data_IF_388713293865
#
_entry.id   IF_388713293865
#
_cell.length_a   1.000
_cell.length_b   1.000
_cell.length_c   1.000
_cell.angle_alpha   90.00
_cell.angle_beta   90.00
_cell.angle_gamma   90.00
#
_symmetry.space_group_name_H-M   'P 1'
#
loop_
_entity.id
_entity.type
_entity.pdbx_description
1 polymer ?
#
# COMPACT_ATOMS: atom_id res chain seq x y z
N UNK A 1 31.54 -3.84 -26.67
CA UNK A 1 30.53 -4.11 -26.40
C UNK A 1 29.28 -4.03 -25.12
N UNK A 2 29.36 -2.90 -24.36
CA UNK A 2 29.07 -2.92 -23.11
C UNK A 2 27.76 -3.77 -22.54
N UNK A 3 27.85 -4.54 -21.90
CA UNK A 3 26.62 -5.32 -21.26
C UNK A 3 25.66 -4.70 -20.85
N UNK A 4 24.48 -4.43 -21.18
CA UNK A 4 23.22 -4.24 -20.92
C UNK A 4 22.72 -4.25 -19.66
N UNK A 5 23.35 -3.85 -18.47
CA UNK A 5 22.64 -4.24 -17.40
C UNK A 5 21.08 -3.86 -17.04
N UNK A 6 20.48 -4.91 -17.62
CA UNK A 6 18.86 -4.79 -17.29
C UNK A 6 18.74 -4.76 -15.74
N UNK A 7 18.81 -3.38 -15.15
CA UNK A 7 17.97 -3.50 -13.94
C UNK A 7 17.03 -4.08 -13.84
N UNK A 8 16.66 -4.92 -13.25
CA UNK A 8 15.61 -5.91 -12.82
C UNK A 8 14.81 -4.84 -11.99
N UNK A 9 14.13 -3.83 -12.07
CA UNK A 9 13.56 -3.58 -11.29
C UNK A 9 12.73 -4.81 -10.18
N UNK A 10 12.89 -4.79 -9.02
CA UNK A 10 12.42 -5.84 -8.23
C UNK A 10 11.04 -6.07 -8.35
N UNK A 11 10.40 -7.17 -8.57
CA UNK A 11 8.83 -7.78 -8.48
C UNK A 11 8.15 -6.80 -8.03
N UNK A 12 7.57 -5.41 -8.88
CA UNK A 12 6.51 -4.85 -7.34
C UNK A 12 5.89 -6.13 -7.92
N UNK A 13 5.43 -6.87 -6.37
CA UNK A 13 3.94 -7.57 -6.02
C UNK A 13 3.10 -6.56 -6.35
N UNK A 14 1.80 -7.38 -6.75
CA UNK A 14 0.74 -6.57 -6.71
C UNK A 14 0.05 -6.11 -5.52
N UNK A 15 0.48 -6.63 -4.42
CA UNK A 15 0.04 -6.92 -3.28
C UNK A 15 0.66 -5.24 -2.78
N UNK A 16 2.10 -5.26 -3.11
CA UNK A 16 2.69 -4.37 -2.42
C UNK A 16 2.36 -2.92 -2.75
N UNK A 17 1.99 -2.28 -3.49
CA UNK A 17 1.14 -1.31 -4.59
C UNK A 17 -0.44 -1.00 -2.96
N UNK A 18 -0.96 -1.95 -3.35
CA UNK A 18 -1.98 -2.17 -2.16
C UNK A 18 -1.38 -1.78 -0.91
N UNK A 19 -0.76 -2.52 -0.06
CA UNK A 19 -0.38 -2.37 1.22
C UNK A 19 0.23 -1.17 1.33
N UNK A 20 1.03 -0.49 0.36
CA UNK A 20 1.64 0.93 -0.11
C UNK A 20 0.19 1.95 0.32
N UNK A 21 -0.84 1.50 -0.16
CA UNK A 21 -1.90 2.67 -0.43
C UNK A 21 -2.76 3.04 0.71
N UNK A 22 -2.70 1.79 1.84
CA UNK A 22 -3.00 1.56 3.03
C UNK A 22 -2.39 1.72 3.92
N UNK A 23 -1.29 2.13 4.21
CA UNK A 23 -0.21 2.93 4.87
C UNK A 23 -0.49 4.01 4.63
N UNK A 24 -0.52 4.78 3.52
CA UNK A 24 -1.39 6.15 3.57
C UNK A 24 -2.13 6.41 4.04
N UNK A 25 -3.19 5.67 3.90
CA UNK A 25 -4.70 5.79 4.70
C UNK A 25 -4.30 5.97 5.68
N UNK A 26 -3.64 4.99 6.75
CA UNK A 26 -3.14 4.87 8.06
C UNK A 26 -2.58 6.29 8.34
N UNK A 27 -1.31 6.53 7.63
CA UNK A 27 -1.01 8.04 7.74
C UNK A 27 -1.92 9.19 7.60
N UNK A 28 -2.73 9.53 7.14
CA UNK A 28 -4.12 10.67 6.62
C UNK A 28 -3.51 10.76 5.10
N UNK A 29 -2.55 10.31 4.47
CA UNK A 29 -2.07 11.29 3.07
C UNK A 29 -2.88 11.47 2.19
N UNK A 30 -2.65 12.23 1.33
CA UNK A 30 -3.45 12.70 0.32
C UNK A 30 -3.79 11.76 -0.71
N UNK A 31 -4.93 11.27 -1.11
CA UNK A 31 -5.08 10.26 -2.20
C UNK A 31 -6.04 10.69 -2.85
N UNK A 32 -5.73 9.98 -4.69
CA UNK A 32 -6.85 10.94 -5.38
C UNK A 32 -8.15 10.61 -5.19
N UNK A 33 -9.39 11.45 -4.96
CA UNK A 33 -10.61 11.27 -4.87
C UNK A 33 -11.34 9.57 -5.62
N UNK A 34 -10.81 8.96 -7.03
CA UNK A 34 -11.27 8.10 -7.32
C UNK A 34 -10.53 6.90 -6.78
N UNK A 35 -9.48 6.49 -5.90
CA UNK A 35 -8.70 5.67 -5.52
C UNK A 35 -9.10 5.68 -4.11
N UNK A 36 -9.59 6.68 -3.59
CA UNK A 36 -10.20 6.51 -2.04
C UNK A 36 -11.78 5.42 -2.44
N UNK A 37 -12.46 6.18 -3.32
CA UNK A 37 -13.49 5.28 -3.75
C UNK A 37 -13.52 4.50 -3.77
N UNK A 38 -12.11 3.66 -4.49
CA UNK A 38 -12.25 2.33 -5.36
C UNK A 38 -11.76 1.66 -3.74
N UNK A 39 -10.87 2.16 -2.41
CA UNK A 39 -10.28 1.33 -1.40
C UNK A 39 -11.64 1.29 -0.38
N UNK A 40 -12.43 2.26 -0.38
CA UNK A 40 -14.07 1.85 -0.08
C UNK A 40 -15.04 0.44 -0.53
N UNK A 41 -15.35 0.98 -1.87
CA UNK A 41 -15.86 -0.05 -2.66
C UNK A 41 -15.09 -1.22 -2.16
N UNK A 42 -13.77 -1.43 -2.42
CA UNK A 42 -13.26 -2.90 -2.06
C UNK A 42 -13.40 -3.31 -0.77
N UNK A 43 -13.97 -2.54 -0.02
CA UNK A 43 -14.08 -2.92 1.98
C UNK A 43 -12.25 -3.04 2.49
N UNK A 44 -12.04 -2.22 2.25
CA UNK A 44 -10.28 -2.08 2.62
C UNK A 44 -10.57 -0.72 3.35
N UNK A 45 -11.28 0.34 3.61
CA UNK A 45 -11.37 1.71 3.97
C UNK A 45 -12.74 2.12 4.11
N UNK A 46 -12.90 2.98 4.46
CA UNK A 46 -14.56 3.57 5.14
C UNK A 46 -14.20 5.01 4.99
N UNK A 47 -15.17 5.98 5.32
CA UNK A 47 -15.24 7.03 5.84
C UNK A 47 -15.86 7.03 7.06
N UNK A 48 -15.10 7.91 8.24
CA UNK A 48 -15.53 7.92 9.22
C UNK A 48 -15.17 9.62 9.77
N UNK A 49 -16.06 9.85 9.95
CA UNK A 49 -16.00 12.24 10.09
C UNK A 49 -15.29 12.55 9.21
N UNK A 50 -16.01 12.25 7.91
CA UNK A 50 -15.60 12.76 6.76
C UNK A 50 -13.83 12.49 6.34
N UNK A 51 -12.95 11.52 7.29
CA UNK A 51 -11.85 10.90 7.13
C UNK A 51 -11.78 9.43 6.45
N UNK A 52 -11.38 9.59 6.00
CA UNK A 52 -10.95 7.97 5.46
C UNK A 52 -9.64 7.31 6.57
N UNK A 53 -10.26 6.07 6.84
CA UNK A 53 -10.06 5.36 7.64
C UNK A 53 -10.00 4.04 7.54
N UNK A 54 -8.89 2.76 7.79
CA UNK A 54 -8.89 1.43 7.68
C UNK A 54 -9.86 0.86 7.78
N UNK A 55 -10.38 0.03 7.31
CA UNK A 55 -11.75 -1.39 8.14
C UNK A 55 -10.63 -2.04 8.70
N UNK A 56 -11.34 -2.82 9.46
CA UNK A 56 -10.73 -4.43 10.04
C UNK A 56 -9.78 -5.41 8.77
N UNK A 57 -10.53 -5.69 7.58
CA UNK A 57 -9.72 -5.82 6.76
C UNK A 57 -8.86 -5.22 6.22
N UNK A 58 -8.86 -4.09 6.18
CA UNK A 58 -7.47 -3.04 5.61
C UNK A 58 -6.74 -3.40 6.67
N UNK A 59 -6.60 -3.04 7.72
CA UNK A 59 -5.62 -3.18 8.83
C UNK A 59 -4.96 -4.54 8.63
N UNK A 60 -5.82 -5.48 8.77
CA UNK A 60 -5.45 -7.07 8.97
C UNK A 60 -4.49 -7.40 7.14
N UNK A 61 -4.71 -6.59 6.51
CA UNK A 61 -3.56 -6.70 5.40
C UNK A 61 -2.39 -6.13 5.37
N UNK A 62 -2.40 -5.02 6.13
CA UNK A 62 -0.91 -4.21 6.50
C UNK A 62 -0.07 -4.82 7.44
N UNK A 63 -0.93 -5.52 8.53
CA UNK A 63 -0.36 -5.99 9.96
C UNK A 63 0.30 -7.46 9.01
N UNK A 64 -0.56 -8.10 8.64
CA UNK A 64 -0.23 -9.44 8.40
C UNK A 64 1.51 -9.36 7.18
N UNK A 65 1.59 -8.59 6.52
CA UNK A 65 2.75 -8.47 5.56
C UNK A 65 3.71 -7.12 6.29
N UNK A 66 4.34 -7.19 6.98
CA UNK A 66 5.54 -6.38 7.69
C UNK A 66 6.38 -6.16 6.00
N UNK A 67 6.85 -5.25 6.01
CA UNK A 67 7.22 -4.61 4.97
C UNK A 67 8.58 -5.46 4.95
N UNK A 68 9.07 -6.73 3.91
CA UNK A 68 10.11 -6.98 3.50
C UNK A 68 11.62 -6.39 3.27
N UNK A 69 11.37 -4.87 3.44
CA UNK A 69 12.22 -3.50 3.62
C UNK A 69 13.20 -3.51 5.32
N UNK A 70 13.16 -3.72 6.37
CA UNK A 70 13.44 -3.82 7.07
C UNK A 70 14.32 -4.39 7.90
N UNK A 71 14.55 -5.72 7.37
CA UNK A 71 15.74 -6.68 7.79
C UNK A 71 16.77 -7.29 7.14
N UNK A 72 17.29 -6.37 6.81
CA UNK A 72 18.94 -6.58 6.53
C UNK A 72 19.92 -5.91 7.28
N UNK A 73 20.45 -6.29 8.08
CA UNK A 73 21.38 -5.10 8.81
C UNK A 73 22.72 -5.01 8.04
N UNK A 74 23.39 -3.75 7.68
CA UNK A 74 24.60 -3.71 7.13
C UNK A 74 25.72 -4.49 7.62
#
# INVERSE_FOLDING_TARGET
>A
MPSSKVERSPPLAPDTELCALLHGVQRGDVLHPQLKLLLVHLGFAEFRNLQLALTAKGRQLVETRPWVGLLLPL
#
